data_IF_239058043059
#
_entry.id   IF_239058043059
#
_cell.length_a   1.000
_cell.length_b   1.000
_cell.length_c   1.000
_cell.angle_alpha   90.00
_cell.angle_beta   90.00
_cell.angle_gamma   90.00
#
_symmetry.space_group_name_H-M   'P 1'
#
loop_
_entity.id
_entity.type
_entity.pdbx_description
1 polymer ?
#
# COMPACT_ATOMS: atom_id res chain seq x y z
N UNK A 1 3.10 13.50 32.96
CA UNK A 1 2.90 14.53 32.35
C UNK A 1 2.12 14.94 31.24
N UNK A 2 1.26 15.75 30.90
CA UNK A 2 0.40 16.37 29.84
C UNK A 2 -0.49 15.58 29.20
N UNK A 3 -1.07 14.47 29.85
CA UNK A 3 -2.77 13.98 28.98
C UNK A 3 -3.66 15.28 29.25
N UNK A 4 -3.86 15.50 30.34
CA UNK A 4 -5.02 16.31 30.79
C UNK A 4 -5.11 17.93 31.07
N UNK A 5 -4.40 18.32 30.16
CA UNK A 5 -3.98 20.08 29.56
C UNK A 5 -4.77 20.38 28.60
N UNK A 6 -4.97 19.14 27.43
CA UNK A 6 -5.95 19.75 26.07
C UNK A 6 -4.54 20.11 24.89
N UNK A 7 -2.93 19.93 25.30
CA UNK A 7 -1.98 20.05 24.10
C UNK A 7 -2.25 19.30 23.01
N UNK A 8 -2.87 17.99 23.40
CA UNK A 8 -2.64 17.17 21.91
C UNK A 8 -3.68 17.14 21.50
N UNK A 9 -3.67 18.15 20.29
CA UNK A 9 -4.26 18.15 18.83
C UNK A 9 -4.58 17.09 18.03
N UNK A 10 -4.92 17.74 16.82
CA UNK A 10 -5.47 16.69 15.40
C UNK A 10 -4.18 17.29 14.53
N UNK A 11 -3.97 18.37 14.51
CA UNK A 11 -2.51 18.97 13.98
C UNK A 11 -1.34 18.83 14.52
N UNK A 12 -0.76 18.37 15.72
CA UNK A 12 0.00 17.56 15.84
C UNK A 12 0.20 16.32 15.81
N UNK A 13 -1.00 15.31 15.38
CA UNK A 13 -0.77 14.24 14.96
C UNK A 13 0.01 14.42 13.41
N UNK A 14 -0.87 15.91 12.75
CA UNK A 14 -0.81 15.69 11.24
C UNK A 14 0.80 16.52 11.13
N UNK A 15 0.85 16.79 11.84
CA UNK A 15 2.62 17.03 11.79
C UNK A 15 3.61 16.03 12.19
N UNK A 16 2.74 14.83 13.06
CA UNK A 16 3.74 13.73 13.17
C UNK A 16 4.19 12.79 12.00
N UNK A 17 2.29 12.91 10.88
CA UNK A 17 2.20 12.43 9.45
C UNK A 17 3.50 12.97 8.61
N UNK A 18 3.53 13.95 8.66
CA UNK A 18 4.36 14.45 7.88
C UNK A 18 6.45 14.29 8.01
N UNK A 19 6.24 14.52 9.71
CA UNK A 19 7.62 13.84 9.85
C UNK A 19 7.89 12.56 9.73
N UNK A 20 6.82 11.38 9.66
CA UNK A 20 7.30 10.01 9.21
C UNK A 20 7.62 10.12 7.81
N UNK A 21 6.91 11.29 7.30
CA UNK A 21 6.91 11.31 5.32
C UNK A 21 8.44 11.53 5.58
N UNK A 22 8.82 11.96 6.17
CA UNK A 22 10.09 13.12 5.99
C UNK A 22 11.29 12.16 6.79
N UNK A 23 10.70 11.84 7.34
CA UNK A 23 12.09 10.65 8.02
C UNK A 23 12.21 9.59 6.79
N UNK A 24 11.04 9.18 6.50
CA UNK A 24 10.78 7.54 5.08
C UNK A 24 11.25 8.22 3.91
N UNK A 25 12.33 9.45 4.04
CA UNK A 25 13.14 9.96 2.60
C UNK A 25 14.56 9.56 2.65
N UNK A 26 14.94 9.65 1.42
CA UNK A 26 16.50 9.43 1.84
C UNK A 26 16.60 11.11 1.75
N UNK A 27 17.36 11.12 3.07
CA UNK A 27 18.03 12.79 3.49
C UNK A 27 19.33 12.45 3.59
N UNK A 28 20.28 13.21 3.97
CA UNK A 28 21.49 13.48 4.65
C UNK A 28 21.81 12.74 5.83
N UNK A 29 20.69 12.69 7.07
CA UNK A 29 20.76 12.16 8.15
C UNK A 29 19.96 11.20 8.71
N UNK A 30 19.36 10.65 7.75
CA UNK A 30 18.24 9.24 7.49
C UNK A 30 18.90 8.00 8.10
N UNK A 31 18.19 7.48 9.37
CA UNK A 31 18.07 7.02 10.15
C UNK A 31 16.85 5.75 10.48
N UNK A 32 16.92 4.55 10.04
CA UNK A 32 16.17 3.25 10.48
C UNK A 32 15.53 3.71 12.39
N UNK A 33 16.54 4.80 13.17
CA UNK A 33 16.23 4.61 14.53
C UNK A 33 15.10 5.55 14.24
N UNK A 34 15.63 7.03 13.88
CA UNK A 34 14.20 8.13 13.46
C UNK A 34 13.23 8.00 12.80
N UNK A 35 13.23 6.77 11.89
CA UNK A 35 12.24 6.67 10.76
C UNK A 35 11.44 5.56 12.03
N UNK A 36 11.87 4.67 12.93
CA UNK A 36 10.84 4.45 13.83
C UNK A 36 10.29 4.89 14.69
N UNK A 37 10.98 6.30 15.47
CA UNK A 37 10.40 6.61 16.76
C UNK A 37 9.56 7.66 15.81
N UNK A 38 9.53 8.09 14.96
CA UNK A 38 8.59 9.04 14.40
C UNK A 38 7.38 7.97 14.01
N UNK A 39 7.18 6.99 13.79
CA UNK A 39 6.41 6.30 13.50
C UNK A 39 5.59 5.82 14.63
N UNK A 40 6.47 5.38 15.89
CA UNK A 40 5.79 5.04 16.95
C UNK A 40 5.26 6.41 17.93
N UNK A 41 5.91 7.76 17.52
CA UNK A 41 4.71 9.14 18.19
C UNK A 41 3.89 8.77 17.35
N UNK A 42 4.08 8.99 16.13
CA UNK A 42 2.68 9.12 15.11
C UNK A 42 1.34 8.06 15.95
N UNK A 43 1.99 6.57 16.03
CA UNK A 43 0.79 5.57 16.24
C UNK A 43 0.10 5.86 17.97
N UNK A 44 1.62 6.55 18.36
CA UNK A 44 0.78 6.94 20.07
C UNK A 44 -0.41 7.46 20.26
N UNK A 45 0.06 9.22 19.18
CA UNK A 45 -0.71 10.36 19.06
C UNK A 45 -2.06 9.78 18.44
N UNK A 46 -1.92 8.95 17.16
CA UNK A 46 -3.82 8.39 16.80
C UNK A 46 -4.06 7.75 17.50
N UNK A 47 -3.36 7.10 18.80
CA UNK A 47 -4.35 6.30 19.83
C UNK A 47 -4.68 6.96 20.60
N UNK A 48 -3.97 8.04 21.62
CA UNK A 48 -4.61 8.77 22.57
C UNK A 48 -5.08 9.88 21.97
N UNK A 49 -5.72 10.55 20.80
CA UNK A 49 -6.83 11.34 20.31
C UNK A 49 -7.35 10.46 19.81
N UNK A 50 -7.72 8.63 20.00
CA UNK A 50 -9.19 7.75 19.91
C UNK A 50 -9.86 7.95 18.55
N UNK A 51 -8.76 8.61 17.87
CA UNK A 51 -8.92 8.36 16.20
C UNK A 51 -9.07 7.23 15.64
N UNK A 52 -8.58 6.23 16.20
CA UNK A 52 -9.15 4.49 15.48
C UNK A 52 -11.07 4.44 16.37
N UNK A 53 -11.40 5.37 17.15
CA UNK A 53 -12.50 4.87 17.41
C UNK A 53 -13.46 5.80 16.69
N UNK A 54 -13.20 6.68 16.03
CA UNK A 54 -13.71 8.23 15.45
C UNK A 54 -15.27 7.89 14.94
N UNK A 55 -15.82 6.37 14.54
CA UNK A 55 -16.89 6.55 13.92
C UNK A 55 -17.63 4.94 14.32
N UNK A 56 -16.78 4.55 15.90
CA UNK A 56 -17.73 3.37 16.86
C UNK A 56 -19.07 3.85 16.71
N UNK A 57 -19.76 4.71 16.99
CA UNK A 57 -21.35 4.01 17.18
C UNK A 57 -22.22 4.76 15.99
N UNK A 58 -21.33 4.71 14.55
CA UNK A 58 -21.88 4.39 13.53
C UNK A 58 -22.29 3.42 12.83
N UNK A 59 -23.46 3.08 13.04
CA UNK A 59 -24.36 1.42 12.53
C UNK A 59 -23.48 1.25 11.06
N UNK A 60 -22.86 1.78 10.53
CA UNK A 60 -22.62 0.93 9.06
C UNK A 60 -20.94 0.97 8.98
N UNK A 61 -20.14 1.34 10.09
CA UNK A 61 -19.33 1.37 10.19
C UNK A 61 -18.50 -0.31 10.16
N UNK A 62 -16.87 -0.21 9.56
CA UNK A 62 -17.19 -1.91 8.90
C UNK A 62 -15.73 -1.73 10.67
N UNK A 63 -15.89 -2.91 10.71
CA UNK A 63 -15.11 -3.50 12.28
C UNK A 63 -14.51 -4.51 12.15
N UNK A 64 -13.33 -4.96 12.47
CA UNK A 64 -12.79 -6.30 12.22
C UNK A 64 -12.56 -6.99 13.36
N UNK A 65 -12.35 -8.17 13.51
CA UNK A 65 -12.34 -9.33 14.96
C UNK A 65 -10.54 -9.41 15.12
N UNK A 66 -10.92 -9.28 16.36
CA UNK A 66 -9.14 -9.99 16.86
C UNK A 66 -9.01 -11.25 16.26
N UNK A 67 -7.46 -11.39 16.11
CA UNK A 67 -7.50 -13.12 15.70
C UNK A 67 -7.86 -13.10 14.28
N UNK A 68 -8.32 -12.38 13.42
CA UNK A 68 -8.99 -12.78 12.33
C UNK A 68 -8.00 -12.06 11.34
N UNK A 69 -7.82 -12.55 10.13
CA UNK A 69 -7.78 -11.49 8.87
C UNK A 69 -8.86 -10.24 8.37
N UNK A 70 -8.11 -9.06 8.13
CA UNK A 70 -9.83 -7.93 8.19
C UNK A 70 -10.12 -8.67 6.75
N UNK A 71 -11.50 -8.82 6.72
CA UNK A 71 -12.35 -9.60 5.83
C UNK A 71 -13.72 -8.88 6.05
N UNK A 72 -14.54 -8.52 5.01
CA UNK A 72 -16.05 -7.90 5.05
C UNK A 72 -16.75 -8.81 5.11
N UNK A 73 -16.52 -10.07 4.57
CA UNK A 73 -17.35 -11.25 4.47
C UNK A 73 -16.53 -12.17 4.83
N UNK A 74 -17.03 -12.48 6.35
CA UNK A 74 -16.36 -13.50 7.64
C UNK A 74 -17.93 -14.80 7.30
N UNK A 75 -17.75 -15.90 7.65
CA UNK A 75 -18.81 -16.33 7.71
C UNK A 75 -19.40 -16.49 8.82
N UNK A 76 -19.62 -15.24 9.77
CA UNK A 76 -21.05 -14.84 10.69
C UNK A 76 -20.93 -13.08 10.40
N UNK A 77 -20.05 -12.46 9.28
CA UNK A 77 -20.80 -11.23 9.05
C UNK A 77 -22.59 -11.85 8.78
N UNK A 78 -23.52 -10.67 9.80
CA UNK A 78 -24.44 -10.86 9.76
C UNK A 78 -25.41 -9.49 8.51
N UNK A 79 -24.83 -10.06 7.55
CA UNK A 79 -24.81 -9.10 6.27
C UNK A 79 -25.38 -10.31 5.26
N UNK A 80 -26.60 -10.92 5.50
CA UNK A 80 -27.26 -11.71 4.81
C UNK A 80 -27.73 -11.00 3.54
N UNK A 81 -27.10 -9.97 3.22
CA UNK A 81 -26.40 -9.86 1.76
C UNK A 81 -25.85 -11.18 1.17
N UNK A 82 -26.27 -12.26 0.65
CA UNK A 82 -25.86 -12.96 -0.43
C UNK A 82 -25.62 -11.99 -1.48
N UNK A 83 -24.46 -11.49 -1.95
CA UNK A 83 -23.96 -10.98 -2.92
C UNK A 83 -24.31 -12.23 -4.21
N UNK A 84 -25.48 -11.60 -4.33
CA UNK A 84 -25.87 -12.07 -6.07
C UNK A 84 -24.68 -10.98 -6.60
N UNK A 85 -23.48 -11.90 -6.48
CA UNK A 85 -22.65 -11.40 -7.97
C UNK A 85 -23.75 -11.08 -9.09
N UNK A 86 -23.67 -9.96 -9.39
CA UNK A 86 -24.54 -9.19 -10.63
C UNK A 86 -24.00 -9.57 -11.41
N UNK A 87 -24.39 -10.99 -12.09
CA UNK A 87 -25.11 -11.65 -13.38
C UNK A 87 -25.96 -10.47 -13.65
N UNK A 88 -26.00 -9.59 -14.03
CA UNK A 88 -26.68 -8.00 -13.98
C UNK A 88 -26.03 -6.95 -15.19
N UNK A 89 -25.84 -7.88 -16.17
CA UNK A 89 -26.61 -6.76 -17.89
C UNK A 89 -27.14 -5.85 -17.26
N UNK A 90 -25.97 -4.71 -16.79
CA UNK A 90 -25.67 -3.74 -17.59
C UNK A 90 -24.43 -3.01 -17.50
N UNK A 91 -24.00 -2.17 -18.93
CA UNK A 91 -22.14 -1.68 -18.99
C UNK A 91 -22.17 -0.05 -17.98
N UNK A 92 -23.26 -0.24 -17.33
CA UNK A 92 -23.05 0.83 -15.71
C UNK A 92 -21.67 0.50 -15.31
N UNK A 93 -19.94 1.47 -15.67
CA UNK A 93 -19.04 1.63 -14.97
C UNK A 93 -19.11 1.94 -13.42
N UNK A 94 -18.27 1.48 -12.75
CA UNK A 94 -18.25 2.15 -11.43
C UNK A 94 -18.24 3.69 -11.17
N UNK A 95 -18.45 4.25 -9.77
CA UNK A 95 -19.28 5.36 -9.85
C UNK A 95 -18.09 6.18 -8.87
N UNK A 96 -16.50 5.57 -9.03
CA UNK A 96 -15.54 6.12 -7.81
C UNK A 96 -15.47 7.32 -8.85
N UNK A 97 -15.52 7.88 -9.62
CA UNK A 97 -14.91 9.02 -10.52
C UNK A 97 -15.60 10.00 -9.97
N UNK A 98 -17.18 9.86 -9.85
CA UNK A 98 -18.07 11.11 -9.59
C UNK A 98 -17.38 11.92 -7.85
N UNK A 99 -16.96 10.71 -7.31
CA UNK A 99 -16.85 11.72 -5.78
C UNK A 99 -15.36 11.65 -5.99
N UNK A 100 -14.33 11.69 -7.02
CA UNK A 100 -13.04 12.35 -7.23
C UNK A 100 -12.64 13.63 -6.86
N UNK A 101 -12.11 13.55 -5.90
CA UNK A 101 -11.49 15.68 -5.75
C UNK A 101 -11.82 16.97 -7.12
N UNK A 102 -10.94 16.00 -7.75
CA UNK A 102 -11.22 16.51 -9.33
C UNK A 102 -12.89 17.09 -10.06
N UNK A 103 -13.77 16.55 -9.51
CA UNK A 103 -14.87 16.69 -9.88
C UNK A 103 -15.43 17.23 -8.66
N UNK A 104 -15.64 16.86 -7.41
CA UNK A 104 -16.18 17.84 -6.43
C UNK A 104 -16.00 19.07 -5.75
N UNK A 105 -14.25 19.28 -6.28
CA UNK A 105 -13.52 20.66 -6.08
C UNK A 105 -13.01 21.35 -7.19
N UNK A 106 -13.19 21.62 -8.27
CA UNK A 106 -12.88 22.14 -9.45
C UNK A 106 -11.32 23.26 -8.79
N UNK A 107 -11.56 23.80 -8.25
CA UNK A 107 -10.29 24.39 -7.94
C UNK A 107 -9.20 23.74 -7.45
N UNK A 108 -9.24 22.66 -7.05
CA UNK A 108 -7.98 21.30 -6.81
C UNK A 108 -7.05 21.19 -8.42
N UNK A 109 -7.40 21.54 -9.06
CA UNK A 109 -6.73 21.14 -10.47
C UNK A 109 -5.55 22.54 -10.06
N UNK A 110 -5.53 23.42 -9.77
CA UNK A 110 -5.02 24.17 -9.79
C UNK A 110 -4.17 24.54 -8.14
N UNK A 111 -4.75 24.51 -7.04
CA UNK A 111 -3.92 24.07 -5.40
C UNK A 111 -3.37 23.15 -5.41
N UNK A 112 -4.07 21.57 -5.56
CA UNK A 112 -3.39 20.47 -5.55
C UNK A 112 -3.46 19.17 -6.76
N UNK A 113 -3.16 19.07 -8.07
CA UNK A 113 -2.89 18.59 -8.81
C UNK A 113 -2.55 16.82 -9.10
N UNK A 114 -1.58 16.88 -7.94
CA UNK A 114 -1.16 15.62 -7.65
C UNK A 114 -2.29 14.30 -6.58
N UNK A 115 -3.49 15.19 -6.29
CA UNK A 115 -4.25 15.01 -5.14
C UNK A 115 -5.69 14.68 -5.84
N UNK A 116 -5.60 14.91 -7.12
CA UNK A 116 -7.07 15.12 -8.25
C UNK A 116 -8.25 13.49 -8.16
N UNK A 117 -7.15 12.86 -7.85
CA UNK A 117 -7.64 11.19 -7.72
C UNK A 117 -8.37 10.72 -6.25
N UNK A 118 -7.87 11.32 -5.26
CA UNK A 118 -8.58 11.27 -3.96
C UNK A 118 -9.75 11.27 -3.75
N UNK A 119 -10.36 10.93 -3.38
CA UNK A 119 -11.80 11.19 -2.35
C UNK A 119 -12.15 12.70 -2.57
N UNK A 120 -13.13 13.09 -2.76
CA UNK A 120 -13.27 14.57 -3.02
C UNK A 120 -13.94 14.85 -1.61
N UNK A 121 -14.11 16.37 -1.42
CA UNK A 121 -15.06 16.89 -0.23
C UNK A 121 -16.82 16.82 -0.76
N UNK A 122 -17.28 16.53 0.40
CA UNK A 122 -19.33 17.05 0.08
C UNK A 122 -19.42 18.47 0.56
N UNK A 123 -20.01 18.94 -0.33
CA UNK A 123 -20.89 20.48 0.31
C UNK A 123 -21.74 20.92 1.19
N UNK A 124 -22.06 19.30 1.53
CA UNK A 124 -23.28 19.23 2.47
C UNK A 124 -22.87 19.03 3.86
N UNK A 125 -21.34 18.81 3.63
CA UNK A 125 -20.58 18.35 5.48
C UNK A 125 -20.43 19.42 5.70
N UNK A 126 -21.35 19.87 7.18
CA UNK A 126 -21.02 20.91 8.14
C UNK A 126 -19.27 20.70 8.87
N UNK A 127 -18.85 21.53 9.05
CA UNK A 127 -17.43 22.25 9.84
C UNK A 127 -16.91 20.45 11.08
N UNK A 128 -18.00 20.34 11.68
CA UNK A 128 -17.87 19.05 12.26
C UNK A 128 -17.35 17.84 11.18
N UNK A 129 -18.07 17.36 10.42
CA UNK A 129 -17.56 15.99 9.63
C UNK A 129 -16.65 16.01 8.77
N UNK A 130 -16.68 17.43 8.14
CA UNK A 130 -15.60 17.69 7.51
C UNK A 130 -13.74 17.62 8.38
N UNK A 131 -13.87 18.07 9.29
CA UNK A 131 -12.55 18.07 10.55
C UNK A 131 -12.77 16.20 10.94
N UNK A 132 -14.11 15.33 11.27
CA UNK A 132 -13.96 14.19 11.28
C UNK A 132 -13.43 13.66 10.00
N UNK A 133 -13.67 13.79 8.32
CA UNK A 133 -13.00 13.29 7.36
C UNK A 133 -11.74 13.30 7.17
N UNK A 134 -11.15 15.13 7.83
CA UNK A 134 -9.80 15.25 8.03
C UNK A 134 -8.80 13.89 8.71
N UNK A 135 -9.53 13.87 9.72
CA UNK A 135 -8.49 13.18 10.88
C UNK A 135 -9.31 11.13 10.25
N UNK A 136 -9.93 10.73 9.62
CA UNK A 136 -10.02 9.61 8.80
C UNK A 136 -9.23 9.74 7.81
N UNK A 137 -8.94 10.86 6.98
CA UNK A 137 -8.03 10.45 6.08
C UNK A 137 -6.27 10.36 6.77
N UNK A 138 -5.76 11.19 7.88
CA UNK A 138 -4.39 11.00 8.59
C UNK A 138 -4.57 9.14 8.63
N UNK A 139 -5.47 8.76 9.63
CA UNK A 139 -5.77 7.57 9.98
C UNK A 139 -5.20 6.25 8.55
N UNK A 140 -5.71 6.71 7.58
CA UNK A 140 -5.36 5.88 6.30
C UNK A 140 -4.62 6.04 6.09
N UNK A 141 -3.97 7.27 5.62
CA UNK A 141 -2.51 8.20 5.45
C UNK A 141 -1.48 7.19 6.13
N UNK A 142 -1.65 7.04 7.34
CA UNK A 142 -0.92 6.77 8.33
C UNK A 142 -0.86 5.03 8.39
N UNK A 143 -1.60 4.49 8.54
CA UNK A 143 -1.92 2.75 8.13
C UNK A 143 -0.73 2.86 6.31
N UNK A 144 -1.34 3.32 6.17
CA UNK A 144 -0.53 3.21 4.58
C UNK A 144 1.17 3.09 4.39
N UNK A 145 1.23 4.12 5.40
CA UNK A 145 2.82 4.94 5.76
C UNK A 145 3.40 3.66 6.30
N UNK A 146 2.44 3.19 7.65
CA UNK A 146 3.47 2.03 8.60
C UNK A 146 3.25 0.43 7.31
N UNK A 147 2.77 0.00 6.78
CA UNK A 147 2.32 -1.15 5.41
C UNK A 147 4.14 -0.67 4.91
N UNK A 148 4.54 0.23 4.47
CA UNK A 148 5.52 0.66 3.89
C UNK A 148 6.53 0.79 4.28
N UNK A 149 6.73 0.43 5.75
CA UNK A 149 7.60 0.86 6.58
C UNK A 149 7.72 -0.20 7.08
N UNK A 150 6.96 -0.94 7.19
CA UNK A 150 7.41 -2.51 7.57
C UNK A 150 7.44 -3.51 6.47
N UNK A 151 7.32 -3.17 4.99
CA UNK A 151 8.29 -4.07 4.30
C UNK A 151 9.09 -3.81 4.57
N UNK A 152 10.00 -2.60 4.60
CA UNK A 152 11.55 -2.34 4.72
C UNK A 152 12.01 -2.58 5.84
N UNK A 153 11.84 -2.75 7.43
CA UNK A 153 12.49 -2.37 8.17
C UNK A 153 11.62 -3.71 9.16
N UNK A 154 12.54 -4.85 9.55
CA UNK A 154 11.83 -5.88 9.88
C UNK A 154 12.02 -5.42 11.56
N UNK A 155 12.84 -4.55 11.89
CA UNK A 155 13.03 -4.11 13.51
C UNK A 155 11.26 -3.79 14.16
N UNK A 156 10.69 -2.81 12.96
CA UNK A 156 9.55 -2.17 13.25
C UNK A 156 8.28 -3.36 13.42
N UNK A 157 8.98 -4.67 13.07
CA UNK A 157 7.58 -5.86 13.40
C UNK A 157 7.26 -5.71 15.06
N UNK A 158 8.74 -5.93 15.90
CA UNK A 158 8.83 -5.95 16.88
C UNK A 158 8.26 -5.02 17.95
N UNK A 159 7.34 -3.64 17.39
CA UNK A 159 6.51 -2.81 18.34
C UNK A 159 5.20 -3.06 17.65
N UNK A 160 4.47 -3.48 18.81
CA UNK A 160 3.14 -3.55 19.15
C UNK A 160 2.32 -2.29 18.70
N UNK A 161 3.24 -1.99 17.33
CA UNK A 161 1.84 -0.59 16.95
C UNK A 161 -0.01 -0.86 16.81
N UNK A 162 -0.33 -0.02 17.17
CA UNK A 162 -1.77 -0.19 17.56
C UNK A 162 -2.46 0.56 16.03
N UNK A 163 -2.05 0.73 14.95
CA UNK A 163 -2.68 1.23 13.57
C UNK A 163 -1.97 0.04 12.92
N UNK A 164 -1.30 -1.09 13.48
CA UNK A 164 -0.74 -1.98 12.45
C UNK A 164 -1.90 -3.40 12.41
N UNK A 165 -3.13 -3.11 13.19
CA UNK A 165 -3.84 -3.86 14.33
C UNK A 165 -5.46 -3.71 13.65
N UNK A 166 -5.86 -4.21 12.53
CA UNK A 166 -7.01 -4.11 12.01
C UNK A 166 -8.53 -4.16 12.81
N UNK A 167 -8.64 -4.87 13.86
CA UNK A 167 -9.39 -4.81 14.78
C UNK A 167 -9.44 -3.41 15.88
N UNK A 168 -8.51 -2.77 15.48
CA UNK A 168 -8.57 -1.61 16.27
C UNK A 168 -9.22 -0.50 15.25
N UNK A 169 -9.41 -0.43 14.27
CA UNK A 169 -10.32 0.29 12.83
C UNK A 169 -11.81 0.35 13.66
N UNK A 170 -12.35 1.26 14.17
CA UNK A 170 -13.64 1.81 13.67
C UNK A 170 -13.95 3.02 13.25
N UNK A 171 -13.42 3.16 11.82
CA UNK A 171 -13.23 4.24 10.72
C UNK A 171 -13.77 3.48 9.72
N UNK A 172 -14.75 4.95 9.01
CA UNK A 172 -14.71 5.05 7.25
C UNK A 172 -13.70 4.85 7.05
N UNK A 173 -14.00 4.02 5.73
CA UNK A 173 -12.96 3.45 4.78
C UNK A 173 -12.99 4.75 4.04
N UNK A 174 -11.66 5.02 2.99
CA UNK A 174 -11.81 5.81 2.53
C UNK A 174 -12.75 6.39 1.58
N UNK A 175 -13.60 7.46 1.49
CA UNK A 175 -14.38 7.93 0.54
C UNK A 175 -15.85 7.39 0.82
N UNK A 176 -15.87 6.78 2.23
CA UNK A 176 -17.29 5.77 2.20
C UNK A 176 -18.23 7.07 2.61
N UNK A 177 -18.10 7.41 3.34
CA UNK A 177 -19.19 9.06 3.76
C UNK A 177 -19.38 9.45 2.57
N UNK A 178 -18.61 9.53 1.53
CA UNK A 178 -18.92 10.66 0.53
C UNK A 178 -20.33 9.45 -0.59
N UNK A 179 -20.22 8.43 -0.37
CA UNK A 179 -21.48 7.75 -0.72
C UNK A 179 -22.69 7.63 -0.01
N UNK A 180 -22.65 7.42 1.32
CA UNK A 180 -23.63 7.61 2.14
C UNK A 180 -24.75 9.05 1.73
N UNK A 181 -24.73 9.25 1.19
CA UNK A 181 -25.84 10.56 0.63
C UNK A 181 -27.07 10.35 0.57
N UNK A 182 -28.21 11.12 0.91
CA UNK A 182 -29.13 11.08 1.09
C UNK A 182 -29.66 10.46 -0.28
N UNK A 183 -29.03 10.77 -1.69
CA UNK A 183 -29.80 10.52 -2.97
C UNK A 183 -28.70 8.98 -3.10
N UNK A 184 -28.32 8.37 -2.79
CA UNK A 184 -27.52 7.02 -3.11
C UNK A 184 -27.36 6.05 -1.54
N UNK A 185 -28.44 5.60 -1.77
CA UNK A 185 -28.03 3.91 0.15
C UNK A 185 -27.46 3.18 -1.07
N UNK A 186 -26.05 3.19 -1.26
CA UNK A 186 -25.33 1.66 -1.18
C UNK A 186 -23.89 2.06 -0.59
N UNK A 187 -24.22 1.33 0.47
CA UNK A 187 -23.29 1.47 1.60
C UNK A 187 -22.21 0.28 1.20
N UNK A 188 -22.63 -0.77 0.40
CA UNK A 188 -21.75 -1.77 -0.54
C UNK A 188 -20.74 -1.18 -1.59
N UNK A 189 -21.81 -0.21 -2.62
CA UNK A 189 -20.48 0.28 -3.87
C UNK A 189 -19.64 1.11 -2.40
N UNK A 190 -19.74 1.62 -1.86
CA UNK A 190 -19.14 2.69 -0.83
C UNK A 190 -17.57 2.10 -0.58
N UNK A 191 -17.86 0.57 0.40
CA UNK A 191 -16.68 0.00 0.61
C UNK A 191 -15.90 -1.29 -0.30
N UNK A 192 -16.41 -0.41 -1.34
CA UNK A 192 -16.05 -1.69 -3.25
C UNK A 192 -14.90 -0.03 -3.81
N UNK A 193 -15.37 1.20 -3.34
CA UNK A 193 -14.32 1.89 -4.13
C UNK A 193 -12.90 1.65 -3.85
N UNK A 194 -12.62 1.82 -5.38
CA UNK A 194 -10.67 1.72 -4.85
C UNK A 194 -10.15 2.34 -3.78
N UNK A 195 -10.32 3.34 -3.71
CA UNK A 195 -9.84 3.58 -2.17
C UNK A 195 -9.96 3.36 -1.13
N UNK A 196 -11.25 2.44 -0.90
CA UNK A 196 -11.57 1.20 0.12
C UNK A 196 -11.20 -0.06 0.38
N UNK A 197 -10.58 -0.59 -1.37
CA UNK A 197 -10.07 -1.76 -1.27
C UNK A 197 -8.50 -1.33 -1.56
N UNK A 198 -7.74 -0.28 -1.72
CA UNK A 198 -6.37 0.18 -1.31
C UNK A 198 -6.22 0.28 0.10
N UNK A 199 -6.85 0.92 0.99
CA UNK A 199 -6.69 0.77 2.28
C UNK A 199 -6.87 -0.63 2.98
N UNK A 200 -8.20 -1.44 2.56
CA UNK A 200 -7.67 -3.21 2.93
C UNK A 200 -6.43 -3.81 2.37
N UNK A 201 -6.11 -3.52 1.37
CA UNK A 201 -4.97 -4.33 0.98
C UNK A 201 -4.14 -3.93 2.42
N UNK A 202 -3.35 -2.43 2.47
CA UNK A 202 -2.71 -2.09 3.36
C UNK A 202 -3.27 -3.01 5.14
N UNK A 203 -4.54 -2.88 5.21
CA UNK A 203 -4.91 -3.16 6.70
C UNK A 203 -4.38 -4.79 6.35
N UNK A 204 -4.78 -5.84 5.22
CA UNK A 204 -4.58 -6.88 4.93
C UNK A 204 -3.00 -7.72 5.30
N UNK A 205 -1.97 -6.81 4.07
CA UNK A 205 -0.21 -6.96 4.44
C UNK A 205 -0.16 -6.53 5.93
N UNK A 206 -0.06 -5.30 6.70
CA UNK A 206 -0.27 -5.20 8.22
C UNK A 206 -0.75 -6.49 9.00
N UNK A 207 -1.85 -6.89 8.93
CA UNK A 207 -1.99 -8.15 9.66
C UNK A 207 -1.38 -9.45 9.43
N UNK A 208 -1.10 -9.58 8.24
CA UNK A 208 -0.63 -11.07 8.08
C UNK A 208 0.84 -10.64 8.38
N UNK A 209 1.72 -9.13 8.41
CA UNK A 209 3.05 -9.45 9.10
C UNK A 209 2.80 -9.08 10.62
N UNK A 210 2.11 -8.92 11.42
CA UNK A 210 1.46 -8.97 12.54
C UNK A 210 1.70 -10.51 13.06
N UNK A 211 0.64 -11.36 12.24
CA UNK A 211 0.60 -12.77 12.50
C UNK A 211 2.01 -13.63 12.59
N UNK A 212 2.89 -12.88 10.93
CA UNK A 212 3.49 -14.17 10.91
C UNK A 212 4.72 -13.65 12.09
N UNK A 213 5.17 -12.35 12.75
CA UNK A 213 6.06 -12.26 13.94
C UNK A 213 5.53 -12.73 14.92
N UNK A 214 4.20 -13.21 14.98
CA UNK A 214 3.76 -13.21 16.45
C UNK A 214 4.38 -14.91 17.03
N UNK A 215 4.80 -14.91 17.74
CA UNK A 215 5.67 -16.34 18.21
C UNK A 215 4.31 -17.09 19.26
N UNK A 216 3.22 -16.22 19.47
CA UNK A 216 2.07 -17.05 20.09
C UNK A 216 0.99 -17.39 19.38
N UNK A 217 0.91 -17.40 18.21
CA UNK A 217 0.03 -17.70 17.53
C UNK A 217 0.94 -19.14 16.82
N UNK A 218 -0.05 -20.23 16.82
CA UNK A 218 -0.01 -21.57 16.42
C UNK A 218 0.37 -21.94 15.09
N UNK A 219 1.39 -22.53 14.46
CA UNK A 219 1.51 -22.80 12.70
C UNK A 219 0.28 -23.61 12.27
N UNK A 220 -0.62 -24.28 13.31
CA UNK A 220 -1.83 -24.06 12.66
C UNK A 220 -3.05 -23.23 12.53
N UNK A 221 -2.79 -22.45 13.37
CA UNK A 221 -3.93 -20.85 13.49
C UNK A 221 -3.06 -20.08 12.06
N UNK A 222 -1.86 -19.74 11.98
CA UNK A 222 -1.19 -19.30 11.08
C UNK A 222 -1.65 -19.69 9.73
N UNK A 223 -1.21 -21.48 9.82
CA UNK A 223 -1.91 -21.61 8.20
C UNK A 223 -3.32 -21.38 7.95
N UNK A 224 -4.32 -21.47 9.26
CA UNK A 224 -5.49 -20.94 9.02
C UNK A 224 -5.69 -19.57 8.27
N UNK A 225 -5.17 -18.48 9.14
CA UNK A 225 -4.97 -16.84 8.77
C UNK A 225 -4.49 -16.64 7.21
N UNK A 226 -3.31 -17.70 6.74
CA UNK A 226 -2.96 -17.45 5.81
C UNK A 226 -4.01 -17.95 4.28
N UNK A 227 -5.00 -18.96 5.09
CA UNK A 227 -5.36 -19.25 3.89
C UNK A 227 -6.75 -17.84 3.38
N UNK A 228 -7.00 -17.44 5.07
CA UNK A 228 -8.20 -16.22 4.59
C UNK A 228 -7.18 -15.08 3.86
N UNK A 229 -6.76 -14.88 4.64
CA UNK A 229 -5.81 -13.70 3.37
C UNK A 229 -5.69 -13.74 2.22
N UNK A 230 -5.24 -14.93 1.52
CA UNK A 230 -5.05 -15.52 0.41
C UNK A 230 -6.53 -15.52 -0.38
N UNK A 231 -7.63 -16.09 0.14
CA UNK A 231 -9.08 -15.93 -0.59
C UNK A 231 -9.43 -14.25 0.10
N UNK A 232 -9.32 -13.50 0.71
CA UNK A 232 -9.63 -12.28 0.80
C UNK A 232 -8.43 -11.25 -0.42
N UNK A 233 -7.18 -11.91 -0.53
CA UNK A 233 -6.41 -10.98 -1.79
C UNK A 233 -7.22 -10.94 -3.14
N UNK A 234 -7.59 -12.69 -3.41
CA UNK A 234 -7.98 -12.84 -5.03
C UNK A 234 -9.68 -11.73 -4.51
N UNK A 235 -10.35 -12.08 -3.27
CA UNK A 235 -11.82 -11.35 -3.68
C UNK A 235 -11.55 -9.63 -4.22
N UNK A 236 -10.44 -8.74 -3.37
CA UNK A 236 -9.91 -7.58 -3.63
C UNK A 236 -9.57 -7.35 -5.28
N UNK A 237 -8.88 -8.51 -5.75
CA UNK A 237 -8.12 -8.59 -7.11
C UNK A 237 -9.88 -8.63 -7.96
N UNK A 238 -10.33 -9.07 -7.64
CA UNK A 238 -11.41 -9.43 -8.82
C UNK A 238 -12.61 -8.08 -8.26
N UNK A 239 -12.55 -7.35 -7.22
CA UNK A 239 -13.22 -6.05 -7.18
C UNK A 239 -12.81 -4.69 -7.94
N UNK A 240 -11.25 -4.93 -8.04
CA UNK A 240 -10.41 -4.03 -8.14
C UNK A 240 -10.50 -4.44 -9.72
N UNK A 241 -10.44 -5.11 -10.43
CA UNK A 241 -10.83 -5.63 -12.06
C UNK A 241 -12.19 -5.07 -12.44
N UNK A 242 -13.24 -5.21 -11.37
CA UNK A 242 -14.64 -4.78 -11.81
C UNK A 242 -14.22 -3.03 -11.53
N UNK A 243 -13.28 -2.58 -11.73
CA UNK A 243 -13.65 -1.22 -11.69
C UNK A 243 -13.17 -0.81 -13.19
N UNK A 244 -14.12 0.31 -13.88
CA UNK A 244 -13.85 1.37 -15.04
C UNK A 244 -12.97 2.56 -15.04
N UNK A 245 -12.97 2.78 -13.79
CA UNK A 245 -11.93 4.44 -13.44
C UNK A 245 -10.75 4.31 -13.65
N UNK A 246 -9.51 5.09 -13.95
CA UNK A 246 -8.39 5.62 -14.12
C UNK A 246 -8.09 6.08 -12.92
N UNK A 247 -8.32 5.69 -11.57
CA UNK A 247 -8.10 6.08 -9.94
C UNK A 247 -6.83 5.07 -9.88
N UNK A 248 -6.80 3.73 -10.13
CA UNK A 248 -5.50 2.87 -10.12
C UNK A 248 -4.25 3.37 -10.61
N UNK A 249 -4.15 4.26 -12.04
CA UNK A 249 -3.12 4.80 -12.46
C UNK A 249 -2.29 5.92 -12.15
N UNK A 250 -4.09 6.87 -11.13
CA UNK A 250 -3.52 8.01 -10.84
C UNK A 250 -2.74 7.58 -9.38
N UNK A 251 -2.93 6.51 -8.58
CA UNK A 251 -2.34 5.78 -7.09
C UNK A 251 -1.13 5.00 -8.12
N UNK A 252 -0.72 4.80 -9.28
CA UNK A 252 0.38 4.18 -9.67
C UNK A 252 0.53 2.45 -9.29
N UNK A 253 -0.93 2.57 -8.88
CA UNK A 253 -1.25 0.91 -8.58
C UNK A 253 -0.59 0.08 -7.36
N UNK A 254 -1.03 1.47 -6.21
CA UNK A 254 0.05 1.14 -5.54
C UNK A 254 -1.04 -0.51 -4.36
N UNK A 255 -1.39 -0.21 -4.52
CA UNK A 255 -2.87 -1.34 -3.44
C UNK A 255 -2.34 -2.58 -4.80
N UNK A 256 -2.22 -2.63 -5.81
CA UNK A 256 -2.25 -4.27 -6.31
C UNK A 256 -0.72 -4.61 -6.15
N UNK A 257 0.45 -3.63 -6.03
CA UNK A 257 1.86 -4.07 -4.99
C UNK A 257 1.25 -4.89 -4.00
N UNK A 258 0.94 -4.04 -3.05
CA UNK A 258 0.86 -4.52 -1.36
C UNK A 258 -0.44 -5.92 -1.55
N UNK A 259 -1.02 -6.03 -2.38
CA UNK A 259 -1.46 -7.19 -2.34
C UNK A 259 -0.80 -8.40 -3.19
N UNK A 260 0.31 -7.97 -3.95
CA UNK A 260 1.44 -9.16 -4.28
C UNK A 260 2.45 -9.51 -3.57
N UNK A 261 2.70 -8.38 -2.63
CA UNK A 261 3.00 -8.40 -1.48
C UNK A 261 2.85 -9.47 0.02
N UNK A 262 1.69 -9.35 0.10
CA UNK A 262 0.41 -10.33 0.84
C UNK A 262 0.46 -11.10 0.55
N UNK A 263 -0.19 -11.97 -0.92
CA UNK A 263 0.35 -13.17 -1.69
C UNK A 263 1.96 -13.64 -0.88
N UNK A 264 3.28 -13.18 -1.73
CA UNK A 264 4.28 -13.46 -1.63
C UNK A 264 4.28 -14.02 0.05
N UNK A 265 3.90 -13.14 1.03
CA UNK A 265 4.07 -13.62 1.79
C UNK A 265 3.75 -14.69 2.63
N UNK A 266 1.82 -14.91 1.83
CA UNK A 266 1.57 -15.90 2.54
C UNK A 266 2.10 -17.45 1.61
N UNK A 267 2.53 -16.87 0.61
CA UNK A 267 3.18 -18.20 -0.22
C UNK A 267 4.03 -18.84 0.28
N UNK A 268 4.93 -17.98 0.88
CA UNK A 268 6.17 -18.19 0.98
C UNK A 268 6.34 -19.00 2.55
N UNK A 269 5.64 -18.37 3.25
CA UNK A 269 5.22 -19.17 4.34
C UNK A 269 4.46 -20.02 4.77
N UNK A 270 3.06 -20.83 4.22
CA UNK A 270 2.18 -21.24 3.95
C UNK A 270 2.17 -22.43 2.57
N UNK A 271 2.89 -22.82 2.23
CA UNK A 271 3.76 -23.50 0.78
C UNK A 271 2.61 -24.46 1.15
N UNK A 272 2.98 -25.12 2.08
CA UNK A 272 2.08 -26.48 2.62
C UNK A 272 1.05 -26.57 3.12
N UNK A 273 0.19 -25.47 3.45
CA UNK A 273 -1.23 -25.33 3.35
C UNK A 273 -2.14 -25.09 2.73
N UNK A 274 -1.83 -24.45 1.84
CA UNK A 274 -2.16 -23.84 0.76
C UNK A 274 -2.60 -24.58 -0.46
N UNK A 275 -3.57 -25.27 -1.09
CA UNK A 275 -4.04 -26.17 -1.84
C UNK A 275 -3.55 -25.47 -3.12
N UNK A 276 -3.04 -25.96 -3.95
CA UNK A 276 -2.26 -26.18 -5.04
C UNK A 276 -2.54 -26.38 -6.08
N UNK A 277 -3.39 -26.30 -7.14
CA UNK A 277 -3.38 -26.77 -8.69
C UNK A 277 -2.33 -26.56 -9.66
N UNK A 278 -1.20 -26.08 -9.37
CA UNK A 278 -0.09 -26.05 -10.00
C UNK A 278 0.63 -27.54 -10.19
N UNK A 279 1.37 -27.86 -11.37
CA UNK A 279 2.27 -28.79 -11.36
C UNK A 279 3.96 -28.71 -11.32
N UNK A 280 4.34 -28.35 -9.90
CA UNK A 280 5.24 -27.51 -9.54
C UNK A 280 5.82 -27.48 -7.81
N UNK A 281 6.93 -26.96 -8.12
CA UNK A 281 7.28 -26.84 -6.74
C UNK A 281 6.16 -25.88 -5.37
N UNK A 282 5.80 -26.37 -4.60
CA UNK A 282 4.40 -25.70 -3.93
C UNK A 282 4.93 -24.68 -3.30
N UNK A 283 6.31 -24.06 -3.22
CA UNK A 283 6.73 -22.85 -2.56
C UNK A 283 6.72 -21.91 -3.68
N UNK A 284 6.74 -21.81 -4.47
CA UNK A 284 6.83 -20.96 -5.70
C UNK A 284 5.76 -21.05 -7.06
N UNK A 285 4.81 -20.23 -7.02
CA UNK A 285 3.21 -20.22 -7.60
C UNK A 285 4.57 -19.27 -9.44
N UNK A 286 4.97 -20.12 -9.91
CA UNK A 286 5.77 -19.53 -11.35
C UNK A 286 4.91 -19.06 -12.37
N UNK A 287 3.26 -19.79 -12.49
CA UNK A 287 2.55 -19.05 -13.14
C UNK A 287 1.89 -17.91 -12.78
N UNK A 288 1.71 -17.26 -11.39
CA UNK A 288 1.30 -16.58 -10.74
C UNK A 288 2.23 -15.32 -10.91
N UNK A 289 3.91 -15.76 -10.86
CA UNK A 289 4.96 -14.38 -10.55
C UNK A 289 5.29 -14.54 -11.96
N UNK A 290 4.52 -15.27 -13.00
CA UNK A 290 4.66 -14.44 -14.32
C UNK A 290 4.07 -13.54 -15.30
N UNK A 291 2.58 -14.16 -14.48
CA UNK A 291 1.79 -12.88 -14.70
C UNK A 291 1.73 -11.62 -13.92
N UNK A 292 2.31 -11.86 -13.06
CA UNK A 292 2.59 -10.67 -12.12
C UNK A 292 3.85 -9.55 -12.88
N UNK A 293 4.93 -10.69 -13.70
CA UNK A 293 6.09 -10.32 -13.86
C UNK A 293 5.91 -9.21 -15.07
N UNK A 294 4.33 -9.79 -16.22
CA UNK A 294 4.30 -9.27 -17.28
C UNK A 294 3.28 -8.09 -17.37
N UNK A 295 2.65 -7.93 -15.95
CA UNK A 295 1.88 -6.90 -15.25
C UNK A 295 2.66 -5.55 -14.96
N UNK A 296 3.58 -6.13 -14.69
CA UNK A 296 5.01 -4.97 -13.99
C UNK A 296 5.09 -4.58 -14.88
N UNK A 297 5.83 -5.48 -16.07
CA UNK A 297 6.39 -4.32 -17.24
C UNK A 297 5.38 -3.73 -17.82
N UNK A 298 4.15 -4.26 -18.08
CA UNK A 298 3.42 -2.78 -18.31
C UNK A 298 3.09 -1.39 -17.78
N UNK A 299 2.93 -1.73 -15.82
CA UNK A 299 3.02 -0.88 -15.33
C UNK A 299 4.47 0.28 -15.36
N UNK A 300 5.29 -0.95 -15.34
CA UNK A 300 6.97 0.06 -15.56
C UNK A 300 6.69 1.32 -16.58
N UNK A 301 6.46 0.76 -17.68
CA UNK A 301 6.43 0.70 -19.00
C UNK A 301 5.66 2.16 -18.99
N UNK A 302 4.28 2.09 -18.06
CA UNK A 302 3.89 3.03 -18.43
C UNK A 302 4.46 4.24 -17.36
N UNK A 303 4.65 3.62 -15.85
CA UNK A 303 5.39 4.54 -15.32
C UNK A 303 6.78 5.13 -15.73
N UNK A 304 7.78 4.67 -16.02
CA UNK A 304 8.95 5.50 -17.27
C UNK A 304 8.31 6.20 -18.05
N UNK A 305 7.57 5.50 -18.69
CA UNK A 305 6.65 6.78 -20.19
C UNK A 305 6.14 7.92 -19.33
N UNK A 306 5.41 7.44 -18.11
CA UNK A 306 4.81 8.79 -17.00
C UNK A 306 6.07 9.29 -16.85
N UNK A 307 6.78 8.72 -15.95
CA UNK A 307 7.75 10.03 -15.99
C UNK A 307 8.52 10.85 -16.70
N UNK A 308 8.18 10.24 -18.31
CA UNK A 308 8.38 10.94 -19.14
C UNK A 308 7.71 11.62 -19.98
N UNK A 309 6.13 11.32 -19.19
CA UNK A 309 5.18 12.01 -20.09
C UNK A 309 4.03 12.64 -18.99
N UNK A 310 3.81 12.44 -17.97
CA UNK A 310 3.19 13.10 -16.72
C UNK A 310 3.80 13.93 -15.79
N UNK A 311 4.86 14.80 -16.59
CA UNK A 311 5.49 15.89 -17.14
C UNK A 311 4.51 16.70 -17.60
N UNK A 312 3.12 16.47 -17.87
CA UNK A 312 2.11 17.72 -18.87
C UNK A 312 1.78 18.81 -17.47
N UNK A 313 2.37 18.82 -16.27
CA UNK A 313 2.90 19.71 -15.29
C UNK A 313 4.29 19.73 -15.42
N UNK A 314 5.13 20.74 -16.29
CA UNK A 314 5.95 20.78 -16.95
C UNK A 314 7.15 21.06 -15.80
N UNK A 315 6.91 20.98 -14.21
CA UNK A 315 7.63 21.45 -13.13
C UNK A 315 7.43 20.17 -11.79
N UNK A 316 7.09 19.03 -12.26
CA UNK A 316 7.03 17.93 -11.56
C UNK A 316 8.09 16.78 -11.50
N UNK A 317 9.75 17.26 -11.69
CA UNK A 317 10.98 16.76 -11.70
C UNK A 317 10.97 15.31 -10.38
N UNK A 318 11.11 14.17 -10.70
CA UNK A 318 11.75 12.82 -9.65
C UNK A 318 12.41 13.67 -8.29
N UNK A 319 13.55 15.02 -8.74
CA UNK A 319 13.85 16.01 -8.05
C UNK A 319 12.87 16.33 -6.68
N UNK A 320 12.09 16.39 -6.72
CA UNK A 320 10.71 16.53 -5.81
C UNK A 320 10.12 15.23 -4.72
N UNK A 321 10.76 14.33 -5.71
CA UNK A 321 10.36 13.23 -4.79
C UNK A 321 11.59 12.12 -4.36
N UNK A 322 11.82 12.02 -2.80
CA UNK A 322 12.86 11.51 -2.18
C UNK A 322 12.19 10.36 -1.74
N UNK A 323 11.17 10.09 -1.23
CA UNK A 323 10.33 8.59 -1.15
C UNK A 323 10.66 7.63 -2.26
N UNK A 324 10.73 7.67 -3.30
CA UNK A 324 10.49 6.66 -4.45
C UNK A 324 11.97 5.94 -4.99
N UNK A 325 12.85 6.37 -3.88
CA UNK A 325 14.39 5.67 -3.87
C UNK A 325 14.17 4.31 -3.06
N UNK A 326 13.11 3.91 -1.79
CA UNK A 326 13.35 3.12 -1.05
C UNK A 326 12.49 2.36 -2.64
N UNK A 327 11.07 2.67 -2.75
CA UNK A 327 9.67 2.11 -3.48
C UNK A 327 11.09 1.54 -4.51
N UNK A 328 11.63 2.11 -5.64
CA UNK A 328 12.94 1.40 -6.51
C UNK A 328 13.62 0.06 -5.70
N UNK A 329 14.30 0.20 -4.75
CA UNK A 329 15.21 -0.50 -4.05
C UNK A 329 13.97 -2.09 -4.53
N UNK A 330 13.40 -1.89 -3.39
CA UNK A 330 12.14 -2.72 -3.45
C UNK A 330 11.59 -3.53 -4.44
N UNK A 331 11.20 -2.82 -5.40
CA UNK A 331 11.36 -3.49 -6.95
C UNK A 331 12.49 -4.57 -7.31
N UNK A 332 13.61 -3.69 -7.16
CA UNK A 332 15.07 -4.51 -7.54
C UNK A 332 15.14 -5.70 -6.38
N UNK A 333 14.90 -5.91 -5.05
CA UNK A 333 15.27 -6.60 -4.67
C UNK A 333 14.17 -7.30 -4.66
N UNK A 334 12.92 -7.10 -5.14
CA UNK A 334 11.68 -8.42 -5.52
C UNK A 334 12.01 -9.25 -6.19
N UNK A 335 12.27 -8.03 -7.56
CA UNK A 335 12.39 -9.09 -9.23
C UNK A 335 13.58 -9.78 -9.15
N UNK A 336 14.89 -9.55 -8.44
CA UNK A 336 15.82 -10.35 -7.93
C UNK A 336 15.70 -11.69 -7.63
N UNK A 337 14.95 -11.53 -6.36
CA UNK A 337 14.26 -12.82 -5.30
C UNK A 337 13.63 -13.49 -6.15
N UNK A 338 12.33 -13.36 -7.09
CA UNK A 338 11.79 -14.07 -7.61
C UNK A 338 12.31 -14.49 -9.20
N UNK A 339 14.04 -14.46 -9.43
CA UNK A 339 15.04 -14.65 -10.75
C UNK A 339 15.63 -15.92 -9.84
N UNK A 340 15.96 -15.60 -8.28
CA UNK A 340 16.93 -16.67 -7.21
C UNK A 340 15.64 -17.80 -7.65
N UNK A 341 14.44 -17.85 -7.21
CA UNK A 341 13.99 -18.46 -7.30
C UNK A 341 13.39 -19.67 -8.48
N UNK A 342 13.37 -19.07 -9.07
CA UNK A 342 13.59 -19.49 -10.88
C UNK A 342 14.19 -18.74 -11.98
N UNK A 343 15.60 -19.23 -11.74
CA UNK A 343 16.08 -18.50 -13.16
C UNK A 343 15.75 -18.13 -14.61
N UNK A 344 14.92 -19.29 -14.95
CA UNK A 344 14.22 -19.09 -16.42
C UNK A 344 13.34 -17.89 -16.41
N UNK A 345 12.99 -17.31 -15.16
CA UNK A 345 12.50 -16.22 -15.37
C UNK A 345 12.84 -14.91 -15.72
N UNK A 346 13.63 -14.39 -16.91
CA UNK A 346 14.53 -14.30 -17.46
C UNK A 346 13.60 -12.31 -17.63
N UNK A 347 12.41 -12.31 -17.74
CA UNK A 347 11.75 -11.24 -17.56
C UNK A 347 12.17 -10.43 -16.32
N UNK A 348 12.27 -11.44 -14.82
CA UNK A 348 12.76 -10.27 -14.10
C UNK A 348 13.29 -9.38 -13.76
N UNK A 349 15.25 -10.17 -14.43
CA UNK A 349 15.99 -9.30 -14.41
C UNK A 349 16.01 -8.31 -15.90
N UNK A 350 15.24 -8.07 -16.75
CA UNK A 350 15.15 -7.41 -17.57
C UNK A 350 14.80 -5.95 -17.01
N UNK A 351 13.51 -6.23 -16.22
CA UNK A 351 13.05 -5.23 -15.35
C UNK A 351 13.89 -4.43 -14.04
N UNK A 352 14.57 -5.35 -13.81
CA UNK A 352 15.91 -4.66 -12.91
C UNK A 352 16.88 -4.04 -13.82
N UNK A 353 17.37 -4.31 -14.88
CA UNK A 353 17.66 -3.82 -15.60
C UNK A 353 17.52 -2.59 -16.21
N UNK A 354 16.29 -2.41 -16.51
CA UNK A 354 15.57 -1.42 -16.82
C UNK A 354 15.63 -0.67 -15.57
N UNK A 355 15.04 -0.57 -14.32
CA UNK A 355 15.11 0.38 -13.38
C UNK A 355 15.93 1.00 -12.52
N UNK A 356 17.42 0.11 -12.88
CA UNK A 356 18.44 0.38 -12.35
C UNK A 356 18.82 2.32 -12.77
N UNK A 357 18.63 2.70 -13.82
CA UNK A 357 19.73 3.91 -13.68
C UNK A 357 18.21 4.78 -13.53
N UNK A 358 17.15 5.02 -13.10
CA UNK A 358 16.22 5.67 -12.23
C UNK A 358 16.69 6.08 -10.84
N UNK A 359 16.92 4.45 -10.28
CA UNK A 359 16.99 4.51 -8.54
C UNK A 359 18.28 4.91 -8.72
N UNK A 360 19.52 5.34 -9.33
CA UNK A 360 20.79 5.61 -9.64
C UNK A 360 20.78 7.16 -9.40
N UNK A 361 19.56 7.64 -10.38
CA UNK A 361 19.48 9.16 -10.34
C UNK A 361 18.96 9.66 -9.13
N UNK A 362 17.84 8.66 -8.82
CA UNK A 362 17.18 9.29 -7.39
C UNK A 362 18.97 9.30 -6.09
N UNK A 363 19.51 8.36 -6.26
CA UNK A 363 20.84 8.75 -4.74
C UNK A 363 21.41 9.48 -5.26
N UNK A 364 21.59 9.84 -6.37
CA UNK A 364 22.49 10.90 -6.73
C UNK A 364 21.52 12.79 -6.36
N UNK A 365 20.22 12.48 -6.36
CA UNK A 365 19.64 13.36 -5.98
C UNK A 365 19.71 13.42 -4.61
N UNK A 366 19.20 12.59 -3.67
CA UNK A 366 19.35 12.92 -2.58
C UNK A 366 19.96 11.75 -2.10
N UNK A 367 21.11 12.35 -1.88
CA UNK A 367 22.40 11.19 -1.18
C UNK A 367 22.40 10.79 0.40
N UNK A 368 22.04 9.43 0.35
CA UNK A 368 21.98 8.90 1.77
C UNK A 368 22.94 7.33 1.72
N UNK A 369 23.33 7.69 2.73
CA UNK A 369 24.53 6.22 2.98
C UNK A 369 24.05 5.14 3.04
N UNK A 370 22.84 4.94 3.90
CA UNK A 370 22.02 3.96 4.06
C UNK A 370 21.52 3.19 2.74
N UNK A 371 20.58 3.87 1.76
CA UNK A 371 20.20 3.54 0.75
C UNK A 371 21.03 3.23 0.02
N UNK A 372 22.57 4.16 -0.27
CA UNK A 372 23.78 4.15 -1.19
C UNK A 372 24.05 2.34 -0.94
N UNK A 373 24.31 1.92 0.48
CA UNK A 373 24.58 0.94 0.45
C UNK A 373 23.64 -0.33 -0.08
N UNK A 374 22.34 -0.32 0.46
CA UNK A 374 21.56 -0.89 -0.33
C UNK A 374 21.47 -1.23 -1.64
N UNK A 375 22.11 -0.04 -2.37
CA UNK A 375 21.28 -0.09 -3.83
C UNK A 375 23.09 -1.04 -4.23
N UNK A 376 23.89 -0.54 -3.35
CA UNK A 376 25.20 -1.23 -3.82
C UNK A 376 25.41 -3.21 -3.90
N UNK A 377 24.45 -3.20 -2.84
CA UNK A 377 24.47 -4.95 -2.63
C UNK A 377 23.74 -5.21 -3.63
N UNK A 378 22.35 -4.92 -4.22
CA UNK A 378 21.38 -4.86 -5.15
C UNK A 378 22.14 -4.90 -6.77
N UNK A 379 23.26 -3.75 -6.42
CA UNK A 379 23.84 -3.90 -8.04
C UNK A 379 24.69 -5.06 -8.14
N UNK A 380 25.30 -5.33 -7.04
CA UNK A 380 26.17 -6.71 -7.16
C UNK A 380 25.22 -7.75 -7.39
N UNK A 381 24.07 -8.00 -7.09
CA UNK A 381 23.23 -9.32 -7.19
C UNK A 381 23.30 -9.70 -8.52
N UNK A 382 22.47 -8.29 -9.10
CA UNK A 382 22.01 -8.05 -10.60
C UNK A 382 23.29 -8.29 -11.60
N UNK A 383 24.32 -7.97 -11.22
CA UNK A 383 25.79 -7.78 -11.82
C UNK A 383 25.96 -9.36 -12.11
N UNK A 384 26.07 -10.35 -11.00
CA UNK A 384 26.24 -11.90 -10.83
C UNK A 384 25.11 -12.83 -11.49
N UNK A 385 23.56 -11.93 -11.26
CA UNK A 385 22.55 -12.84 -11.85
C UNK A 385 22.59 -12.55 -13.20
N UNK A 386 22.88 -11.62 -14.03
CA UNK A 386 22.84 -10.94 -15.01
C UNK A 386 24.40 -11.78 -15.89
N UNK A 387 25.21 -12.04 -15.04
CA UNK A 387 26.44 -12.89 -15.81
C UNK A 387 25.91 -14.32 -15.72
N UNK A 388 25.45 -14.84 -14.75
CA UNK A 388 24.86 -16.51 -14.49
C UNK A 388 23.97 -16.71 -15.92
N UNK A 389 23.58 -15.83 -16.35
CA UNK A 389 22.00 -15.81 -17.42
C UNK A 389 22.66 -15.48 -18.65
N UNK A 390 23.77 -15.31 -18.96
CA UNK A 390 24.30 -14.88 -20.05
C UNK A 390 23.85 -13.45 -20.51
N UNK A 391 23.32 -12.78 -19.71
CA UNK A 391 22.72 -11.43 -20.56
C UNK A 391 23.81 -10.09 -19.85
N UNK A 392 24.09 -9.01 -21.09
CA UNK A 392 24.38 -7.78 -20.56
C UNK A 392 24.34 -7.37 -19.32
N UNK A 393 25.61 -7.21 -18.21
CA UNK A 393 25.73 -6.96 -17.51
C UNK A 393 25.16 -5.54 -17.71
N UNK A 394 24.40 -4.59 -16.26
CA UNK A 394 24.53 -3.04 -16.02
C UNK A 394 25.90 -2.69 -15.59
N UNK A 395 25.86 -1.43 -16.00
CA UNK A 395 26.89 -0.36 -15.98
C UNK A 395 27.47 -0.27 -14.62
N UNK A 396 28.62 -0.04 -14.43
CA UNK A 396 29.10 0.62 -12.73
C UNK A 396 28.08 1.60 -12.08
N UNK A 397 28.03 1.41 -11.18
CA UNK A 397 27.34 2.74 -10.60
C UNK A 397 28.00 3.74 -10.73
N UNK A 398 27.17 5.26 -11.02
CA UNK A 398 28.23 6.67 -11.44
C UNK A 398 27.63 7.50 -10.07
N UNK A 399 28.41 7.23 -9.27
CA UNK A 399 27.80 8.28 -8.28
C UNK A 399 28.70 9.78 -8.65
N UNK A 400 28.12 10.25 -8.80
CA UNK A 400 28.67 12.00 -8.36
C UNK A 400 29.42 12.05 -7.37
N UNK A 401 31.05 12.41 -7.60
CA UNK A 401 31.93 12.28 -6.63
C UNK A 401 31.45 13.89 -5.54
N UNK A 402 31.28 13.58 -4.26
CA UNK A 402 30.59 14.75 -3.80
C UNK A 402 31.59 16.12 -3.68
#
# INVERSE_FOLDING_TARGET
>A
MSLTSGWITPELAQAALLLVVFEGCCHPAHSESRSRSTLFLLDSLILGLGFLDLDKEEYNVTTFRPNSMPSLFGPFSDHTGQAAIGQGTTKQGCSCSRFQLSNTSPSSKTITPLWLACPGWSEEWVVVETRREEQRRLVWSALSLTSGFLSYYDSLMSQNLSIAKAWNFKVFLPGEKLFGTPQIQDDLAAKHSVWALYSRCHMLYSSCLTVHHDENVSEYDKGQLAMQAWLECERIENMLDAHTCDIEKATLYFGRQVLFDTKNLVSSQYSRYVPHPSIGDPRFHRDKAMLWLRYQQNVMQQFLGALSRVTGLRENTLATRPYFTFWFHDQLDRYLHIWEQDPTLRIALDLCVQLLPTAECLLNLFPSNGPRRQYEVLHQRLVNACNFSGIPSPSPPRYMNP
#
